data_IF_406666734619
#
_entry.id   IF_406666734619
#
_cell.length_a   1.000
_cell.length_b   1.000
_cell.length_c   1.000
_cell.angle_alpha   90.00
_cell.angle_beta   90.00
_cell.angle_gamma   90.00
#
_symmetry.space_group_name_H-M   'P 1'
#
loop_
_entity.id
_entity.type
_entity.pdbx_description
1 polymer ?
#
# COMPACT_ATOMS: atom_id res chain seq x y z
N UNK A 1 -13.95 15.52 5.80
CA UNK A 1 -12.67 14.76 5.66
C UNK A 1 -11.74 15.93 5.88
N UNK A 2 -10.86 15.32 6.44
CA UNK A 2 -9.46 16.36 6.84
C UNK A 2 -8.63 16.37 5.45
N UNK A 3 -8.04 17.91 4.99
CA UNK A 3 -7.45 18.44 4.01
C UNK A 3 -7.90 18.64 3.02
N UNK A 4 -9.19 17.89 2.33
CA UNK A 4 -9.88 17.97 0.78
C UNK A 4 -10.49 19.34 0.15
N UNK A 5 -10.33 20.81 0.79
CA UNK A 5 -10.08 21.94 0.67
C UNK A 5 -8.51 22.09 -0.41
N UNK A 6 -7.49 21.82 0.53
CA UNK A 6 -6.50 21.61 -0.11
C UNK A 6 -6.06 20.73 -1.54
N UNK A 7 -6.22 19.72 -1.42
CA UNK A 7 -6.86 18.50 -2.37
C UNK A 7 -7.47 19.81 -3.82
N UNK A 8 -8.80 19.85 -3.21
CA UNK A 8 -9.20 21.11 -4.12
C UNK A 8 -8.68 22.06 -5.09
N UNK A 9 -7.96 22.85 -4.23
CA UNK A 9 -7.08 23.71 -4.85
C UNK A 9 -5.87 23.42 -5.59
N UNK A 10 -5.63 22.18 -5.10
CA UNK A 10 -3.89 21.83 -5.75
C UNK A 10 -4.50 21.28 -7.55
N UNK A 11 -5.91 20.35 -7.18
CA UNK A 11 -6.01 20.00 -8.61
C UNK A 11 -6.98 20.96 -9.30
N UNK A 12 -7.32 22.02 -9.05
CA UNK A 12 -7.88 23.29 -9.73
C UNK A 12 -6.78 23.89 -10.21
N UNK A 13 -5.76 24.02 -9.59
CA UNK A 13 -4.81 24.84 -9.88
C UNK A 13 -3.77 23.88 -11.06
N UNK A 14 -3.70 22.58 -11.32
CA UNK A 14 -3.02 22.02 -11.86
C UNK A 14 -3.61 21.25 -13.10
N UNK A 15 -4.77 20.67 -12.60
CA UNK A 15 -5.51 19.95 -13.58
C UNK A 15 -6.49 20.18 -14.13
N UNK A 16 -6.37 21.03 -15.47
CA UNK A 16 -7.68 21.84 -15.56
C UNK A 16 -8.48 20.87 -16.68
N UNK A 17 -9.38 20.55 -17.41
CA UNK A 17 -9.77 19.88 -18.23
C UNK A 17 -8.93 19.17 -19.69
N UNK A 18 -8.23 19.85 -20.46
CA UNK A 18 -7.29 20.17 -21.53
C UNK A 18 -5.92 19.45 -21.30
N UNK A 19 -5.79 19.50 -20.11
CA UNK A 19 -4.55 18.49 -19.45
C UNK A 19 -4.67 17.46 -18.94
N UNK A 20 -6.16 17.32 -18.66
CA UNK A 20 -6.13 15.81 -17.92
C UNK A 20 -6.43 15.16 -19.76
N UNK A 21 -6.87 15.56 -20.80
CA UNK A 21 -7.72 15.22 -21.90
C UNK A 21 -5.65 15.33 -22.77
N UNK A 22 -4.71 15.72 -22.53
CA UNK A 22 -3.52 15.49 -22.57
C UNK A 22 -2.97 14.63 -21.94
N UNK A 23 -3.01 14.37 -20.76
CA UNK A 23 -2.30 13.01 -20.21
C UNK A 23 -3.01 11.72 -20.30
N UNK A 24 -4.32 12.21 -20.30
CA UNK A 24 -5.10 10.60 -20.50
C UNK A 24 -5.78 10.02 -22.32
N UNK A 25 -5.34 11.15 -22.54
CA UNK A 25 -6.03 10.85 -24.42
C UNK A 25 -7.50 10.54 -24.03
N UNK A 26 -8.43 10.70 -22.52
CA UNK A 26 -9.75 10.53 -22.99
C UNK A 26 -10.26 11.77 -22.97
N UNK A 27 -11.39 12.46 -23.79
CA UNK A 27 -11.80 13.44 -24.22
C UNK A 27 -12.27 14.12 -23.08
N UNK A 28 -12.61 15.53 -22.63
CA UNK A 28 -13.35 16.01 -21.66
C UNK A 28 -14.38 15.86 -21.31
N UNK A 29 -15.18 16.05 -22.64
CA UNK A 29 -16.67 15.38 -22.96
C UNK A 29 -17.30 14.12 -21.81
N UNK A 30 -16.38 13.10 -22.14
CA UNK A 30 -16.28 12.04 -21.45
C UNK A 30 -15.83 12.06 -20.14
N UNK A 31 -15.22 12.50 -19.84
CA UNK A 31 -14.42 12.64 -18.14
C UNK A 31 -16.03 13.51 -17.46
N UNK A 32 -16.25 14.59 -17.95
CA UNK A 32 -16.95 15.46 -17.49
C UNK A 32 -18.80 14.34 -17.42
N UNK A 33 -19.15 13.60 -18.00
CA UNK A 33 -19.85 13.15 -18.36
C UNK A 33 -20.33 11.67 -17.26
N UNK A 34 -18.20 11.25 -17.51
CA UNK A 34 -18.04 10.00 -16.12
C UNK A 34 -18.62 10.61 -14.98
N UNK A 35 -17.74 12.09 -14.52
CA UNK A 35 -18.05 12.39 -13.10
C UNK A 35 -18.93 12.79 -12.92
N UNK A 36 -20.22 13.53 -13.24
CA UNK A 36 -21.06 13.68 -13.31
C UNK A 36 -22.48 12.37 -12.73
N UNK A 37 -22.07 11.58 -13.44
CA UNK A 37 -23.06 10.31 -13.29
C UNK A 37 -22.19 9.97 -12.16
N UNK A 38 -21.01 10.03 -11.68
CA UNK A 38 -20.76 9.44 -10.47
C UNK A 38 -21.22 10.18 -9.08
N UNK A 39 -21.42 11.39 -9.36
CA UNK A 39 -21.69 12.67 -8.38
C UNK A 39 -23.33 12.22 -8.46
N UNK A 40 -23.83 12.18 -8.98
CA UNK A 40 -25.41 11.92 -9.30
C UNK A 40 -25.77 10.73 -9.03
N UNK A 41 -25.23 9.54 -8.98
CA UNK A 41 -25.41 7.93 -8.32
C UNK A 41 -24.87 7.66 -7.26
N UNK A 42 -25.09 7.88 -6.70
CA UNK A 42 -24.77 8.02 -4.57
C UNK A 42 -25.44 7.20 -4.05
N UNK A 43 -25.17 6.10 -3.29
CA UNK A 43 -23.53 5.87 -3.17
C UNK A 43 -23.52 4.72 -4.51
N UNK A 44 -22.31 5.14 -4.93
CA UNK A 44 -21.20 4.14 -5.66
C UNK A 44 -20.36 3.64 -5.38
N UNK A 45 -19.18 2.68 -5.77
CA UNK A 45 -18.41 2.29 -5.74
C UNK A 45 -17.32 2.06 -7.02
N UNK A 46 -15.77 2.61 -6.23
CA UNK A 46 -14.87 2.01 -7.26
C UNK A 46 -14.45 0.48 -6.93
N UNK A 47 -14.39 -0.17 -8.18
CA UNK A 47 -14.02 -1.62 -8.31
C UNK A 47 -12.15 -1.29 -8.91
N UNK A 48 -11.20 -2.04 -8.56
CA UNK A 48 -10.13 -2.43 -8.99
C UNK A 48 -9.30 -3.40 -8.87
N UNK A 49 -8.24 -3.90 -9.50
CA UNK A 49 -7.07 -5.20 -9.94
C UNK A 49 -5.95 -4.13 -9.74
N UNK A 50 -5.02 -5.62 -10.52
CA UNK A 50 -3.58 -5.03 -11.06
C UNK A 50 -3.66 -3.82 -11.93
N UNK A 51 -4.39 -3.11 -12.34
CA UNK A 51 -4.72 -2.45 -13.66
C UNK A 51 -4.64 -1.40 -12.85
N UNK A 52 -4.57 -0.97 -11.30
CA UNK A 52 -4.24 0.43 -10.55
C UNK A 52 -2.84 -0.19 -9.53
N UNK A 53 -2.36 -0.92 -9.10
CA UNK A 53 -1.72 -1.25 -8.66
C UNK A 53 -0.19 -1.37 -8.99
N UNK A 54 -0.43 -2.47 -10.26
CA UNK A 54 0.78 -2.47 -10.94
C UNK A 54 1.44 -1.08 -11.72
N UNK A 55 1.36 0.16 -11.04
CA UNK A 55 1.99 1.13 -12.11
C UNK A 55 3.13 1.58 -10.74
N UNK A 56 3.83 2.14 -11.95
CA UNK A 56 5.33 2.80 -10.94
C UNK A 56 4.89 3.50 -10.03
N UNK A 57 3.53 4.42 -10.08
CA UNK A 57 2.85 5.18 -8.71
C UNK A 57 1.74 4.93 -8.52
N UNK A 58 1.76 3.20 -8.00
CA UNK A 58 0.30 2.48 -7.94
C UNK A 58 -0.11 3.06 -6.34
N UNK A 59 0.92 3.29 -5.36
CA UNK A 59 0.24 4.17 -4.10
C UNK A 59 -0.72 5.45 -4.49
N UNK A 60 -0.13 6.04 -5.41
CA UNK A 60 -0.62 7.15 -5.39
C UNK A 60 -1.80 7.58 -6.50
N UNK A 61 -2.11 6.38 -7.55
CA UNK A 61 -3.07 5.87 -7.97
C UNK A 61 -4.35 5.04 -6.93
N UNK A 62 -4.54 4.18 -6.51
CA UNK A 62 -5.41 3.99 -4.97
C UNK A 62 -5.26 4.99 -4.31
N UNK A 63 -4.71 5.97 -3.84
CA UNK A 63 -4.97 7.32 -2.90
C UNK A 63 -6.09 8.34 -3.94
N UNK A 64 -5.56 8.10 -5.11
CA UNK A 64 -6.50 9.45 -5.68
C UNK A 64 -7.86 8.81 -5.51
N UNK A 65 -7.70 7.27 -5.93
CA UNK A 65 -9.49 6.71 -6.06
C UNK A 65 -10.03 6.08 -4.45
N UNK A 66 -8.96 6.46 -3.63
CA UNK A 66 -9.81 6.78 -2.26
C UNK A 66 -10.22 7.90 -2.35
N UNK A 67 -9.59 8.88 -2.19
CA UNK A 67 -9.87 10.66 -2.30
C UNK A 67 -10.92 11.14 -3.38
N UNK A 68 -11.49 10.39 -4.43
CA UNK A 68 -12.97 10.58 -4.90
C UNK A 68 -13.96 10.06 -4.35
N UNK A 69 -13.39 8.84 -3.74
CA UNK A 69 -14.72 8.07 -2.35
C UNK A 69 -15.08 8.80 -2.16
N UNK A 70 -14.21 9.56 -1.29
CA UNK A 70 -14.06 10.59 -0.21
C UNK A 70 -15.18 11.70 -0.58
N UNK A 71 -14.40 12.34 -1.18
CA UNK A 71 -15.50 13.59 -1.96
C UNK A 71 -16.90 13.29 -2.59
N UNK A 72 -16.84 11.97 -3.14
CA UNK A 72 -18.56 11.58 -3.11
C UNK A 72 -19.22 11.46 -2.36
N UNK A 73 -18.28 11.40 -1.05
CA UNK A 73 -19.42 10.89 0.39
C UNK A 73 -19.92 9.42 0.25
N UNK A 74 -18.89 8.36 -0.23
CA UNK A 74 -19.53 6.99 -0.23
C UNK A 74 -19.13 6.09 0.31
N UNK A 75 -17.58 6.80 0.97
CA UNK A 75 -16.99 5.53 2.58
C UNK A 75 -18.06 5.40 3.36
N UNK A 76 -17.94 4.41 3.88
CA UNK A 76 -18.81 3.90 5.10
C UNK A 76 -20.74 4.11 4.75
N UNK A 77 -21.04 3.76 3.63
CA UNK A 77 -21.89 3.50 3.01
C UNK A 77 -22.73 2.05 2.24
N UNK A 78 -23.34 1.09 2.52
CA UNK A 78 -24.04 0.18 1.67
C UNK A 78 -23.84 0.25 0.06
N UNK A 79 -23.16 -0.21 -0.64
CA UNK A 79 -22.92 -0.02 -2.01
C UNK A 79 -21.94 0.87 -2.34
N UNK A 80 -21.57 1.43 -1.44
CA UNK A 80 -19.94 2.47 -1.66
C UNK A 80 -19.09 1.57 -1.37
N UNK A 81 -17.92 3.01 -1.29
CA UNK A 81 -16.20 2.33 -1.13
C UNK A 81 -15.42 2.39 -2.33
N UNK A 82 -14.07 2.00 -2.02
CA UNK A 82 -12.48 1.74 -2.94
C UNK A 82 -12.51 0.19 -2.66
N UNK A 83 -12.83 -0.28 -3.39
CA UNK A 83 -12.84 -1.88 -3.23
C UNK A 83 -12.06 -2.26 -4.14
N UNK A 84 -10.69 -2.93 -3.84
CA UNK A 84 -9.85 -3.86 -4.18
C UNK A 84 -10.05 -5.67 -4.34
N UNK A 85 -10.41 -6.04 -5.59
CA UNK A 85 -10.13 -6.91 -6.16
C UNK A 85 -9.16 -7.93 -5.59
N UNK A 86 -8.52 -8.62 -4.80
CA UNK A 86 -7.64 -9.49 -4.72
C UNK A 86 -7.74 -10.41 -5.26
N UNK A 87 -6.35 -11.23 -6.05
CA UNK A 87 -5.77 -12.40 -6.92
C UNK A 87 -6.28 -14.13 -5.96
N UNK A 88 -5.27 -14.18 -5.33
CA UNK A 88 -4.97 -15.41 -4.49
C UNK A 88 -5.98 -15.61 -3.27
N UNK A 89 -6.57 -16.90 -3.00
CA UNK A 89 -7.80 -17.19 -2.50
C UNK A 89 -7.36 -16.68 -1.48
N UNK A 90 -6.59 -16.80 -0.71
CA UNK A 90 -5.98 -16.26 0.86
C UNK A 90 -4.81 -15.19 1.04
N UNK A 91 -4.93 -14.25 -0.08
CA UNK A 91 -3.96 -13.22 0.14
C UNK A 91 -4.53 -12.40 1.09
N UNK A 92 -5.58 -11.97 1.23
CA UNK A 92 -6.26 -11.22 2.58
C UNK A 92 -5.77 -12.04 3.45
N UNK A 93 -5.95 -13.15 4.24
CA UNK A 93 -5.71 -13.88 5.11
C UNK A 93 -4.41 -14.45 5.50
N UNK A 94 -3.18 -14.42 4.66
CA UNK A 94 -1.93 -14.11 4.75
C UNK A 94 -1.35 -12.55 4.98
N UNK A 95 -2.18 -11.79 4.68
CA UNK A 95 -1.70 -10.39 5.16
C UNK A 95 -1.87 -10.38 6.23
N UNK A 96 -3.14 -10.56 7.06
CA UNK A 96 -3.59 -10.63 8.35
C UNK A 96 -3.17 -11.26 9.49
N UNK A 97 -2.44 -12.29 9.20
CA UNK A 97 -1.39 -12.79 9.86
C UNK A 97 0.03 -12.76 10.21
N UNK A 98 0.63 -11.51 8.92
CA UNK A 98 1.38 -10.73 9.01
C UNK A 98 2.98 -11.85 8.75
N UNK A 99 3.13 -12.21 7.51
CA UNK A 99 4.15 -12.31 6.85
C UNK A 99 5.21 -11.12 6.28
N UNK A 100 4.34 -10.28 6.79
CA UNK A 100 5.12 -9.14 6.07
C UNK A 100 6.32 -8.15 6.44
N UNK A 101 7.31 -7.52 6.24
CA UNK A 101 8.73 -7.22 6.93
C UNK A 101 7.98 -6.13 7.82
N UNK A 102 6.85 -5.45 7.24
CA UNK A 102 6.80 -4.23 8.17
C UNK A 102 5.14 -3.97 8.97
N UNK A 103 4.71 -5.22 9.54
CA UNK A 103 3.67 -5.26 10.57
C UNK A 103 4.00 -6.89 11.09
N UNK A 104 3.38 -6.87 12.66
CA UNK A 104 3.11 -8.04 13.03
C UNK A 104 1.68 -8.50 12.55
N UNK A 105 0.85 -9.72 13.26
CA UNK A 105 -0.30 -10.32 12.56
C UNK A 105 -1.26 -9.08 13.10
N UNK A 106 -2.35 -8.90 12.25
CA UNK A 106 -3.48 -7.94 12.98
C UNK A 106 -2.84 -6.41 12.27
N UNK A 107 -1.91 -6.48 11.34
CA UNK A 107 -1.89 -5.11 11.20
C UNK A 107 -1.27 -4.62 12.38
N UNK A 108 -0.45 -4.98 13.64
CA UNK A 108 0.47 -4.25 14.48
C UNK A 108 1.95 -3.86 13.66
N UNK A 109 2.04 -2.50 14.37
CA UNK A 109 3.87 -1.86 13.69
C UNK A 109 4.51 -2.72 14.44
N UNK A 110 5.81 -2.39 14.18
CA UNK A 110 7.25 -3.01 14.30
C UNK A 110 7.60 -2.65 15.93
N UNK A 111 6.99 -1.36 16.77
CA UNK A 111 7.09 -1.01 18.01
C UNK A 111 7.25 -2.03 18.68
N UNK A 112 8.00 -1.34 20.01
CA UNK A 112 8.39 -2.40 20.88
C UNK A 112 6.85 -2.73 21.77
N UNK A 113 5.95 -2.07 21.99
CA UNK A 113 4.94 -2.18 22.20
C UNK A 113 4.07 -3.27 21.58
N UNK A 114 4.10 -3.30 20.00
CA UNK A 114 3.10 -4.21 19.55
C UNK A 114 4.21 -5.58 19.66
N UNK A 115 5.86 -5.63 19.76
CA UNK A 115 6.29 -7.08 20.16
C UNK A 115 6.26 -7.77 21.09
N UNK A 116 6.10 -6.55 22.82
CA UNK A 116 5.61 -7.08 23.69
C UNK A 116 4.46 -7.33 24.03
N UNK A 117 3.52 -7.12 22.71
CA UNK A 117 1.93 -7.91 23.18
C UNK A 117 2.15 -9.37 22.65
N UNK A 118 2.36 -9.62 21.42
CA UNK A 118 2.91 -10.57 20.70
C UNK A 118 4.08 -11.71 21.03
N UNK A 119 4.85 -11.02 22.03
CA UNK A 119 5.46 -12.09 23.11
C UNK A 119 4.75 -12.44 23.90
N UNK A 120 3.86 -11.94 24.62
CA UNK A 120 3.09 -12.05 25.72
C UNK A 120 2.04 -13.45 24.95
N UNK A 121 1.42 -12.96 23.55
CA UNK A 121 0.76 -14.09 23.23
C UNK A 121 1.21 -15.51 23.03
N UNK A 122 2.56 -15.69 22.21
CA UNK A 122 3.22 -16.53 22.50
C UNK A 122 3.82 -17.39 23.29
N UNK A 123 3.58 -16.52 24.67
CA UNK A 123 4.34 -17.37 25.75
C UNK A 123 5.90 -17.26 25.39
N UNK A 124 6.56 -16.29 25.17
CA UNK A 124 7.93 -16.06 24.69
C UNK A 124 8.37 -14.68 25.32
N UNK A 125 9.19 -15.18 25.91
CA UNK A 125 9.77 -13.77 26.71
C UNK A 125 10.58 -12.56 25.67
N UNK A 126 10.41 -11.13 26.01
CA UNK A 126 10.52 -10.12 25.09
C UNK A 126 11.98 -10.24 24.95
N UNK A 127 12.97 -10.17 26.20
CA UNK A 127 14.02 -9.81 25.81
C UNK A 127 14.97 -11.06 25.17
N UNK A 128 14.62 -12.18 25.42
CA UNK A 128 14.71 -13.39 24.43
C UNK A 128 14.05 -13.23 22.91
N UNK A 129 13.40 -12.65 22.49
CA UNK A 129 13.33 -12.20 21.11
C UNK A 129 14.07 -11.32 20.23
N UNK A 130 13.74 -10.20 21.47
CA UNK A 130 14.90 -9.11 21.11
C UNK A 130 16.22 -9.42 20.99
N UNK A 131 16.74 -10.48 21.67
CA UNK A 131 17.85 -11.04 21.25
C UNK A 131 18.24 -11.92 20.02
N UNK A 132 17.10 -11.62 19.37
CA UNK A 132 17.29 -12.68 17.82
C UNK A 132 17.71 -11.54 16.66
N UNK A 133 17.45 -10.07 17.15
CA UNK A 133 17.84 -9.07 16.40
C UNK A 133 19.08 -8.71 16.32
N UNK A 134 19.72 -8.05 15.66
CA UNK A 134 21.34 -7.35 15.68
C UNK A 134 20.80 -6.05 16.87
N UNK A 135 19.94 -5.72 17.03
CA UNK A 135 19.45 -4.42 17.82
C UNK A 135 17.96 -4.02 17.87
N UNK A 136 17.72 -3.57 18.73
CA UNK A 136 16.42 -3.10 18.41
C UNK A 136 15.98 -2.31 17.31
N UNK A 137 16.64 -1.23 17.62
CA UNK A 137 16.43 -0.55 15.99
C UNK A 137 16.02 -1.44 15.09
N UNK A 138 16.64 -2.32 14.54
CA UNK A 138 16.46 -3.29 13.53
C UNK A 138 15.33 -4.41 13.70
N UNK A 139 14.76 -4.33 14.89
CA UNK A 139 13.48 -5.38 15.20
C UNK A 139 12.93 -4.26 14.86
N UNK A 140 12.66 -3.07 14.98
CA UNK A 140 11.37 -1.93 15.31
C UNK A 140 11.10 -1.03 13.63
N UNK A 141 12.51 -1.68 12.94
CA UNK A 141 12.60 -1.18 11.05
C UNK A 141 11.96 -2.08 10.52
N UNK A 142 10.84 -1.40 9.41
CA UNK A 142 10.52 -2.20 8.40
C UNK A 142 11.28 -2.91 7.69
N UNK A 143 11.28 -3.82 6.92
CA UNK A 143 12.26 -5.46 6.42
C UNK A 143 12.06 -4.25 5.18
N UNK A 144 13.20 -5.02 4.40
CA UNK A 144 13.38 -5.06 3.00
C UNK A 144 12.30 -5.92 1.88
N UNK A 145 11.58 -6.06 1.14
CA UNK A 145 10.81 -6.87 0.64
C UNK A 145 11.24 -7.53 0.02
N UNK A 146 10.67 -8.92 -0.36
CA UNK A 146 11.28 -9.88 -1.37
C UNK A 146 11.52 -9.29 -2.96
N UNK A 147 10.37 -8.41 -3.34
CA UNK A 147 10.55 -7.85 -4.64
C UNK A 147 11.78 -6.77 -4.94
N UNK A 148 12.37 -5.97 -3.26
CA UNK A 148 13.57 -5.37 -4.08
C UNK A 148 14.58 -6.30 -3.33
N UNK A 149 14.83 -7.53 -3.79
CA UNK A 149 16.15 -8.45 -3.21
C UNK A 149 17.79 -7.96 -3.96
N UNK A 150 17.09 -7.25 -5.17
CA UNK A 150 18.12 -6.96 -5.70
C UNK A 150 18.64 -5.87 -5.41
N UNK A 151 17.91 -4.77 -5.05
CA UNK A 151 18.60 -3.52 -4.33
C UNK A 151 19.57 -3.77 -3.19
N UNK A 152 18.77 -4.76 -2.25
CA UNK A 152 19.48 -5.27 -1.11
C UNK A 152 20.49 -5.98 -1.34
N UNK A 153 20.72 -6.31 -2.68
CA UNK A 153 22.03 -7.25 -3.33
C UNK A 153 22.73 -6.02 -3.80
N UNK A 154 22.43 -5.30 -4.71
CA UNK A 154 23.87 -4.49 -5.77
C UNK A 154 23.57 -3.33 -5.28
N UNK A 155 22.62 -2.28 -4.34
CA UNK A 155 22.38 -1.04 -3.98
C UNK A 155 23.80 -0.43 -2.95
N UNK A 156 24.03 -0.07 -2.76
CA UNK A 156 24.93 0.41 -1.96
C UNK A 156 24.05 0.78 -0.67
N UNK A 157 25.21 0.53 0.38
CA UNK A 157 24.04 0.59 2.17
C UNK A 157 23.84 1.81 2.60
N UNK A 158 24.39 3.30 2.07
CA UNK A 158 23.77 4.47 2.50
C UNK A 158 22.45 4.64 1.79
N UNK A 159 22.08 3.82 0.74
CA UNK A 159 20.86 4.70 -0.09
C UNK A 159 19.69 3.24 0.21
N UNK A 160 20.47 2.34 1.30
CA UNK A 160 19.18 1.70 2.09
C UNK A 160 18.66 1.51 2.98
N UNK A 161 17.56 1.89 3.77
CA UNK A 161 17.13 2.20 4.83
C UNK A 161 17.39 1.55 5.81
N UNK A 162 17.40 0.09 5.93
CA UNK A 162 17.99 -1.42 6.76
C UNK A 162 19.07 -1.12 6.89
N UNK A 163 20.19 -1.63 7.84
CA UNK A 163 21.11 -1.94 7.38
C UNK A 163 21.45 -3.14 7.04
N UNK A 164 21.78 -3.55 5.82
CA UNK A 164 22.21 -4.79 5.15
C UNK A 164 23.72 -5.41 4.75
N UNK A 165 23.43 -6.82 5.03
CA UNK A 165 24.50 -7.29 4.34
C UNK A 165 24.28 -8.22 3.49
N UNK A 166 23.12 -8.22 2.74
CA UNK A 166 22.66 -9.19 2.19
C UNK A 166 23.72 -8.99 0.65
N UNK A 167 24.48 -10.60 0.31
CA UNK A 167 25.30 -10.59 -0.36
C UNK A 167 24.57 -11.58 -2.11
N UNK A 168 23.79 -12.06 -2.13
CA UNK A 168 22.98 -12.93 -2.46
C UNK A 168 21.66 -13.43 -2.06
N UNK A 169 20.45 -13.67 -3.07
CA UNK A 169 19.33 -14.82 -2.76
C UNK A 169 19.03 -15.58 -3.40
N UNK A 170 18.88 -16.73 -2.75
CA UNK A 170 18.54 -18.43 -3.62
C UNK A 170 17.15 -18.32 -3.51
N UNK A 171 16.44 -18.87 -4.36
CA UNK A 171 15.36 -18.59 -4.86
C UNK A 171 14.87 -20.63 -4.76
N UNK A 172 14.47 -21.44 -3.95
CA UNK A 172 13.94 -22.91 -4.08
C UNK A 172 12.52 -22.75 -4.21
N UNK A 173 11.56 -23.42 -4.73
CA UNK A 173 10.00 -23.47 -4.94
C UNK A 173 9.87 -22.28 -4.49
N UNK A 174 9.97 -21.18 -5.07
CA UNK A 174 9.28 -19.79 -5.19
C UNK A 174 8.61 -19.32 -6.45
N UNK A 175 7.20 -18.79 -6.16
CA UNK A 175 6.62 -18.58 -7.64
C UNK A 175 7.62 -16.89 -8.12
N UNK A 176 7.99 -17.31 -9.42
CA UNK A 176 9.15 -16.23 -10.02
C UNK A 176 7.97 -14.56 -10.27
N UNK A 177 6.72 -14.60 -9.79
CA UNK A 177 5.71 -13.38 -10.17
C UNK A 177 6.21 -12.45 -9.08
N UNK A 178 6.43 -12.93 -7.79
CA UNK A 178 6.93 -12.12 -6.61
C UNK A 178 7.90 -12.27 -6.87
N UNK A 179 8.93 -11.58 -7.86
CA UNK A 179 10.97 -11.53 -7.66
C UNK A 179 11.59 -10.60 -8.57
N UNK A 180 9.87 -9.95 -9.85
CA UNK A 180 10.51 -8.72 -10.44
C UNK A 180 9.72 -7.69 -9.47
#
# INVERSE_FOLDING_TARGET
VYGMDKVRDEVLAKWTPDKVEEVCGVPEAQVHKVAEMMAMNRPSTLVWCMGQTQHTIGNAIVRASCIVQLALGNIGKSGGGANIFRGHDNVQGATDVGPNPDSLPGYYGLAAGAWKHFANVWGVDYEWIKGRFASQAMMEKSGTTVSRWADAVLEKNDLIDQDNNVRAVFYWGHAPNSQT
#
